data_IF_308549878603
#
_entry.id   IF_308549878603
#
_cell.length_a   1.000
_cell.length_b   1.000
_cell.length_c   1.000
_cell.angle_alpha   90.00
_cell.angle_beta   90.00
_cell.angle_gamma   90.00
#
_symmetry.space_group_name_H-M   'P 1'
#
loop_
_entity.id
_entity.type
_entity.pdbx_description
1 polymer ?
#
# COMPACT_ATOMS: atom_id res chain seq x y z
N UNK A 1 -15.94 37.54 -11.95
CA UNK A 1 -15.64 36.46 -12.04
C UNK A 1 -14.18 35.75 -11.73
N UNK A 2 -13.26 36.26 -11.30
CA UNK A 2 -12.11 35.36 -11.01
C UNK A 2 -12.30 34.67 -9.11
N UNK A 3 -12.78 36.00 -8.87
CA UNK A 3 -12.95 35.22 -7.45
C UNK A 3 -13.66 33.93 -7.27
N UNK A 4 -14.46 34.10 -7.68
CA UNK A 4 -16.10 32.89 -7.92
C UNK A 4 -15.04 31.60 -8.69
N UNK A 5 -13.93 31.93 -9.15
CA UNK A 5 -13.03 30.31 -10.04
C UNK A 5 -12.46 30.02 -8.64
N UNK A 6 -11.85 30.86 -7.90
CA UNK A 6 -10.87 30.18 -7.23
C UNK A 6 -11.42 29.52 -6.07
N UNK A 7 -12.84 30.19 -5.53
CA UNK A 7 -13.61 29.25 -4.65
C UNK A 7 -13.82 27.76 -5.32
N UNK A 8 -14.48 27.97 -6.78
CA UNK A 8 -14.94 26.75 -7.59
C UNK A 8 -13.75 25.71 -7.79
N UNK A 9 -12.30 26.11 -8.22
CA UNK A 9 -11.35 25.40 -8.26
C UNK A 9 -10.68 24.86 -6.66
N UNK A 10 -11.11 25.23 -5.57
CA UNK A 10 -10.55 24.96 -4.15
C UNK A 10 -11.70 23.60 -4.16
N UNK A 11 -12.98 23.42 -4.23
CA UNK A 11 -13.74 22.79 -3.94
C UNK A 11 -13.97 21.47 -4.78
N UNK A 12 -13.30 21.91 -6.11
CA UNK A 12 -12.83 21.03 -7.21
C UNK A 12 -11.59 19.78 -6.71
N UNK A 13 -10.29 21.29 -5.93
CA UNK A 13 -9.34 19.98 -6.18
C UNK A 13 -9.68 19.41 -4.66
N UNK A 14 -10.73 19.79 -3.38
CA UNK A 14 -10.78 19.14 -2.27
C UNK A 14 -11.33 17.67 -2.76
N UNK A 15 -12.41 17.73 -3.61
CA UNK A 15 -13.34 16.60 -4.05
C UNK A 15 -12.35 15.71 -4.90
N UNK A 16 -11.32 16.24 -5.93
CA UNK A 16 -10.83 15.23 -6.31
C UNK A 16 -9.73 14.54 -5.55
N UNK A 17 -9.40 15.07 -4.51
CA UNK A 17 -8.08 14.96 -3.36
C UNK A 17 -8.45 14.03 -2.50
N UNK A 18 -9.88 14.39 -2.16
CA UNK A 18 -10.80 13.65 -1.05
C UNK A 18 -11.64 12.31 -1.58
N UNK A 19 -11.78 12.44 -2.80
CA UNK A 19 -12.81 11.35 -3.74
C UNK A 19 -11.79 10.30 -4.10
N UNK A 20 -11.35 8.97 -3.63
CA UNK A 20 -10.36 8.38 -4.36
C UNK A 20 -11.03 8.24 -5.38
N UNK A 21 -10.75 8.65 -6.48
CA UNK A 21 -11.22 8.48 -7.85
C UNK A 21 -9.91 6.91 -8.43
N UNK A 22 -10.01 5.69 -7.78
CA UNK A 22 -9.36 4.64 -8.19
C UNK A 22 -9.80 3.96 -9.57
N UNK A 23 -9.33 5.34 -10.47
CA UNK A 23 -9.10 4.54 -11.78
C UNK A 23 -8.03 4.59 -12.38
N UNK A 24 -7.06 4.03 -11.76
CA UNK A 24 -6.17 3.14 -12.30
C UNK A 24 -6.92 1.76 -12.67
N UNK A 25 -7.38 1.59 -14.19
CA UNK A 25 -6.88 0.56 -14.41
C UNK A 25 -6.20 -0.57 -14.69
N UNK A 26 -6.43 -1.32 -13.81
CA UNK A 26 -5.30 -2.50 -12.99
C UNK A 26 -6.29 -3.93 -14.39
N UNK A 27 -4.56 -3.76 -15.41
CA UNK A 27 -4.90 -4.88 -16.15
C UNK A 27 -5.71 -5.94 -15.88
N UNK A 28 -6.79 -6.70 -16.00
CA UNK A 28 -7.69 -7.30 -15.33
C UNK A 28 -6.29 -8.93 -15.41
N UNK A 29 -6.15 -9.85 -14.51
CA UNK A 29 -5.46 -10.63 -14.64
C UNK A 29 -6.51 -12.11 -15.04
N UNK A 30 -6.20 -12.79 -16.14
CA UNK A 30 -6.85 -13.61 -15.96
C UNK A 30 -7.44 -14.82 -14.74
N UNK A 31 -8.26 -15.03 -14.09
CA UNK A 31 -8.35 -15.66 -13.11
C UNK A 31 -8.41 -16.81 -13.16
N UNK A 32 -7.89 -17.53 -12.13
CA UNK A 32 -7.77 -19.15 -11.79
C UNK A 32 -9.05 -19.60 -12.74
N UNK A 33 -10.22 -19.62 -12.80
CA UNK A 33 -11.32 -19.92 -13.21
C UNK A 33 -11.45 -19.84 -15.28
N UNK A 34 -10.66 -19.10 -15.73
CA UNK A 34 -10.60 -18.77 -17.51
C UNK A 34 -10.02 -19.84 -17.57
N UNK A 35 -8.89 -20.32 -16.93
CA UNK A 35 -8.04 -21.69 -17.78
C UNK A 35 -8.41 -22.55 -17.92
N UNK A 36 -8.20 -22.98 -19.47
CA UNK A 36 -8.59 -23.97 -20.20
C UNK A 36 -7.07 -25.33 -20.28
N UNK A 37 -7.11 -26.14 -18.92
CA UNK A 37 -6.39 -27.22 -19.55
C UNK A 37 -6.33 -28.30 -20.60
N UNK A 38 -5.15 -28.63 -20.57
CA UNK A 38 -5.14 -29.29 -22.18
C UNK A 38 -6.11 -30.98 -21.78
N UNK A 39 -6.14 -31.61 -22.92
CA UNK A 39 -7.20 -32.27 -22.28
C UNK A 39 -8.14 -32.63 -21.57
N UNK A 40 -8.97 -31.32 -21.65
CA UNK A 40 -10.06 -31.19 -21.44
C UNK A 40 -9.95 -30.99 -19.50
N UNK A 41 -9.11 -31.46 -19.05
CA UNK A 41 -8.68 -31.83 -17.45
C UNK A 41 -9.62 -30.66 -16.38
N UNK A 42 -10.46 -31.04 -15.92
CA UNK A 42 -11.27 -30.45 -14.99
C UNK A 42 -10.73 -30.72 -13.24
N UNK A 43 -10.99 -29.10 -12.99
CA UNK A 43 -10.73 -29.46 -11.68
C UNK A 43 -11.91 -28.94 -10.61
N UNK A 44 -12.41 -29.38 -9.50
CA UNK A 44 -13.45 -28.53 -8.55
C UNK A 44 -13.25 -27.92 -8.24
N UNK A 45 -12.31 -27.11 -7.56
CA UNK A 45 -11.95 -25.92 -6.91
C UNK A 45 -10.29 -25.30 -7.69
N UNK A 46 -10.31 -23.89 -7.33
CA UNK A 46 -9.55 -23.59 -7.66
C UNK A 46 -9.34 -22.13 -7.05
N UNK A 47 -8.09 -21.66 -7.37
CA UNK A 47 -8.01 -19.70 -6.45
C UNK A 47 -6.06 -19.43 -6.91
N UNK A 48 -6.63 -18.20 -7.17
CA UNK A 48 -5.70 -17.44 -7.16
C UNK A 48 -4.51 -16.95 -6.16
N UNK A 49 -3.74 -18.07 -5.68
CA UNK A 49 -2.18 -17.87 -5.16
C UNK A 49 -1.91 -16.27 -4.44
N UNK A 50 -1.84 -15.80 -3.27
CA UNK A 50 -0.94 -14.51 -3.08
C UNK A 50 0.19 -15.02 -3.83
N UNK A 51 1.30 -13.75 -4.50
CA UNK A 51 2.32 -13.76 -4.71
C UNK A 51 2.55 -14.77 -5.81
N UNK A 52 3.73 -14.64 -6.37
CA UNK A 52 4.72 -14.96 -7.53
C UNK A 52 3.88 -15.67 -8.77
N UNK A 53 2.47 -14.91 -8.92
CA UNK A 53 1.81 -15.12 -10.15
C UNK A 53 1.34 -16.80 -10.41
N UNK A 54 0.77 -17.57 -9.16
CA UNK A 54 0.80 -18.79 -8.82
C UNK A 54 -0.91 -19.04 -9.06
N UNK A 55 -1.05 -20.05 -8.90
CA UNK A 55 -2.42 -20.64 -9.23
C UNK A 55 -2.99 -22.55 -8.68
N UNK A 56 -3.46 -22.10 -8.20
CA UNK A 56 -3.55 -23.72 -7.42
C UNK A 56 -4.79 -24.02 -7.77
N UNK A 57 -5.20 -25.71 -8.72
CA UNK A 57 -6.66 -26.48 -8.92
C UNK A 57 -6.52 -27.42 -8.25
N UNK A 58 -7.30 -28.04 -8.17
CA UNK A 58 -7.80 -29.39 -7.20
C UNK A 58 -8.74 -29.59 -7.33
N UNK A 59 -9.32 -31.58 -7.69
CA UNK A 59 -10.19 -32.07 -6.82
C UNK A 59 -9.55 -32.81 -5.84
N UNK A 60 -11.01 -32.69 -4.31
CA UNK A 60 -10.62 -33.56 -3.44
C UNK A 60 -11.50 -34.71 -3.49
N UNK A 61 -11.08 -36.03 -3.45
CA UNK A 61 -12.48 -36.90 -3.36
C UNK A 61 -12.63 -38.01 -1.57
N UNK A 62 -13.45 -37.45 -1.14
CA UNK A 62 -12.94 -37.62 0.51
C UNK A 62 -13.24 -39.03 0.91
N UNK A 63 -13.74 -39.65 -0.06
CA UNK A 63 -14.03 -41.18 0.12
C UNK A 63 -13.13 -42.32 -0.27
N UNK A 64 -12.02 -41.62 -1.49
CA UNK A 64 -11.18 -42.51 -1.89
C UNK A 64 -9.20 -41.44 -1.26
N UNK A 65 -9.63 -40.55 -1.06
CA UNK A 65 -8.55 -39.81 0.30
C UNK A 65 -7.61 -38.98 -0.53
N UNK A 66 -8.01 -38.85 -1.93
CA UNK A 66 -7.20 -38.36 -3.23
C UNK A 66 -7.35 -36.98 -3.29
N UNK A 67 -6.47 -35.83 -3.29
CA UNK A 67 -6.22 -35.20 -3.83
C UNK A 67 -5.51 -35.05 -4.95
N UNK A 68 -6.33 -34.48 -6.04
CA UNK A 68 -5.61 -34.41 -7.55
C UNK A 68 -5.36 -32.69 -7.60
N UNK A 69 -4.13 -32.71 -7.84
CA UNK A 69 -3.80 -31.07 -8.17
C UNK A 69 -2.93 -30.45 -9.07
N UNK A 70 -3.36 -29.39 -9.24
CA UNK A 70 -2.34 -28.89 -10.64
C UNK A 70 -1.97 -27.43 -9.77
N UNK A 71 -0.71 -26.89 -10.23
CA UNK A 71 -0.18 -26.27 -9.93
C UNK A 71 0.37 -25.37 -10.58
N UNK A 72 -0.02 -24.35 -11.20
CA UNK A 72 0.07 -23.47 -11.85
C UNK A 72 1.04 -21.99 -11.54
N UNK A 73 2.20 -21.81 -12.19
CA UNK A 73 3.08 -20.90 -11.71
C UNK A 73 3.19 -20.01 -13.43
N UNK A 74 3.32 -18.79 -13.76
CA UNK A 74 2.94 -18.15 -14.71
C UNK A 74 4.43 -16.84 -14.68
N UNK A 75 4.74 -16.38 -15.90
CA UNK A 75 5.35 -15.48 -15.89
C UNK A 75 6.89 -16.11 -15.43
N UNK A 76 7.08 -16.99 -15.51
CA UNK A 76 8.24 -18.27 -15.52
C UNK A 76 9.37 -18.26 -16.87
N UNK A 77 10.66 -18.14 -16.24
CA UNK A 77 11.36 -18.57 -17.72
C UNK A 77 11.62 -19.92 -18.00
N UNK A 78 12.56 -20.41 -18.94
CA UNK A 78 13.25 -22.31 -18.79
C UNK A 78 14.28 -22.56 -17.67
N UNK A 79 14.98 -21.23 -17.33
CA UNK A 79 15.57 -21.25 -16.40
C UNK A 79 15.34 -21.23 -14.63
N UNK A 80 13.39 -21.48 -14.78
CA UNK A 80 13.50 -21.20 -13.31
C UNK A 80 13.00 -22.46 -12.71
N UNK A 81 13.20 -22.90 -12.08
CA UNK A 81 12.73 -24.37 -11.27
C UNK A 81 10.93 -23.78 -10.41
N UNK A 82 10.01 -24.22 -10.24
CA UNK A 82 9.19 -24.06 -9.61
C UNK A 82 8.37 -25.44 -8.65
N UNK A 83 7.95 -25.05 -7.58
CA UNK A 83 7.68 -25.97 -6.84
C UNK A 83 6.46 -25.90 -5.72
N UNK A 84 5.82 -26.93 -5.06
CA UNK A 84 4.69 -26.38 -4.69
C UNK A 84 4.49 -27.88 -3.33
N UNK A 85 4.12 -27.61 -2.15
CA UNK A 85 4.19 -28.36 -1.28
C UNK A 85 3.61 -28.26 -0.05
N UNK A 86 3.54 -29.22 0.34
CA UNK A 86 2.54 -29.39 2.20
C UNK A 86 3.50 -29.65 3.08
N UNK A 87 3.20 -29.38 3.85
CA UNK A 87 3.93 -29.00 5.18
C UNK A 87 2.93 -29.42 6.33
N UNK A 88 3.39 -30.82 6.40
CA UNK A 88 1.99 -31.25 7.45
C UNK A 88 2.57 -31.24 8.81
N UNK A 89 3.67 -30.78 8.88
CA UNK A 89 3.79 -30.49 10.58
C UNK A 89 4.13 -29.10 11.24
N UNK A 90 3.73 -27.99 10.31
CA UNK A 90 4.21 -26.71 10.14
C UNK A 90 3.40 -25.98 9.07
N UNK A 91 3.86 -24.41 9.11
CA UNK A 91 2.94 -23.56 8.11
C UNK A 91 4.29 -23.26 7.35
N UNK A 92 5.75 -23.28 7.39
CA UNK A 92 6.55 -22.87 6.77
C UNK A 92 7.39 -23.78 5.76
N UNK A 93 8.85 -23.03 5.86
CA UNK A 93 9.64 -23.86 4.69
C UNK A 93 9.53 -25.22 4.95
N UNK A 94 10.52 -25.31 6.22
CA UNK A 94 10.95 -26.23 6.95
C UNK A 94 10.16 -27.40 7.21
N UNK A 95 10.27 -28.82 6.29
CA UNK A 95 9.06 -29.89 7.07
C UNK A 95 8.36 -29.95 5.80
N UNK A 96 8.61 -28.80 4.62
CA UNK A 96 7.65 -29.06 3.68
C UNK A 96 7.94 -30.24 2.88
N UNK A 97 7.00 -31.05 1.97
CA UNK A 97 7.03 -32.43 1.41
C UNK A 97 7.20 -31.78 -0.11
N UNK A 98 8.10 -31.40 -0.76
CA UNK A 98 7.48 -30.47 -2.08
C UNK A 98 7.59 -31.37 -3.15
N UNK A 99 6.85 -31.06 -3.92
CA UNK A 99 6.47 -31.51 -6.19
C UNK A 99 7.66 -30.13 -6.35
N UNK A 100 8.95 -30.89 -7.10
CA UNK A 100 9.46 -29.58 -7.74
C UNK A 100 9.34 -29.66 -9.41
N UNK A 101 9.26 -28.74 -10.22
CA UNK A 101 9.79 -29.16 -11.52
C UNK A 101 10.49 -27.94 -12.64
N UNK A 102 10.84 -28.59 -13.39
CA UNK A 102 12.24 -27.09 -13.99
C UNK A 102 12.51 -28.04 -15.57
N UNK A 103 12.53 -27.33 -15.84
CA UNK A 103 13.32 -27.54 -17.45
C UNK A 103 14.73 -27.95 -17.21
N UNK A 104 14.86 -29.31 -18.40
CA UNK A 104 15.96 -29.68 -18.46
C UNK A 104 16.70 -29.07 -19.71
N UNK A 105 17.78 -28.93 -19.48
CA UNK A 105 19.06 -28.50 -20.87
C UNK A 105 18.48 -28.97 -22.20
N UNK A 106 18.06 -30.22 -22.11
CA UNK A 106 17.51 -30.77 -23.39
C UNK A 106 16.21 -30.68 -23.81
N UNK A 107 15.76 -29.49 -23.08
CA UNK A 107 14.19 -28.96 -23.08
C UNK A 107 13.00 -29.59 -22.75
N UNK A 108 13.24 -30.87 -22.02
CA UNK A 108 12.53 -31.88 -21.37
C UNK A 108 12.12 -31.17 -19.98
N UNK A 109 11.02 -31.47 -19.49
CA UNK A 109 10.25 -31.39 -18.03
C UNK A 109 11.16 -32.29 -16.96
N UNK A 110 11.55 -31.63 -15.93
CA UNK A 110 12.13 -32.89 -14.66
C UNK A 110 10.72 -32.24 -13.98
N UNK A 111 10.37 -33.31 -13.23
CA UNK A 111 9.13 -33.38 -12.42
C UNK A 111 9.72 -34.91 -11.01
N UNK A 112 9.58 -34.28 -9.88
CA UNK A 112 10.00 -35.14 -9.01
C UNK A 112 9.70 -34.40 -7.26
N UNK A 113 9.84 -35.37 -6.42
CA UNK A 113 9.37 -34.81 -5.13
C UNK A 113 10.36 -35.21 -3.53
N UNK A 114 10.30 -33.89 -3.29
CA UNK A 114 11.90 -33.18 -2.33
C UNK A 114 11.20 -33.32 -1.09
N UNK A 115 11.54 -33.93 -0.14
CA UNK A 115 11.71 -33.36 1.64
C UNK A 115 12.78 -32.20 1.50
N UNK A 116 11.69 -31.21 2.01
CA UNK A 116 12.45 -29.60 2.43
C UNK A 116 12.60 -30.34 3.86
N UNK A 117 13.63 -30.22 4.95
CA UNK A 117 14.17 -30.59 6.12
C UNK A 117 14.89 -29.30 6.80
N UNK A 118 15.30 -28.89 5.79
CA UNK A 118 16.08 -27.69 6.23
C UNK A 118 16.74 -26.25 5.55
N UNK A 119 16.41 -25.41 5.52
CA UNK A 119 16.83 -23.98 4.95
C UNK A 119 17.99 -24.23 3.89
N UNK A 120 19.08 -25.33 3.95
CA UNK A 120 19.53 -25.37 3.48
C UNK A 120 19.99 -26.65 2.57
N UNK A 121 18.55 -26.70 2.11
CA UNK A 121 18.13 -28.08 1.34
C UNK A 121 19.25 -27.62 -0.29
N UNK A 122 19.10 -28.68 -1.51
CA UNK A 122 19.16 -27.95 -2.68
C UNK A 122 18.23 -29.00 -3.08
N UNK A 123 16.98 -29.52 -2.77
CA UNK A 123 15.59 -29.76 -3.61
C UNK A 123 16.10 -31.22 -4.00
N UNK A 124 16.64 -32.21 -3.55
CA UNK A 124 17.16 -33.57 -3.31
C UNK A 124 15.81 -34.29 -3.70
N UNK A 125 16.12 -34.84 -4.75
CA UNK A 125 14.71 -35.78 -4.75
C UNK A 125 14.55 -36.77 -3.77
N UNK A 126 13.70 -37.20 -3.05
CA UNK A 126 13.29 -38.02 -2.37
C UNK A 126 11.92 -38.34 -1.93
N UNK A 127 11.74 -39.31 -1.12
CA UNK A 127 10.25 -39.96 -0.95
C UNK A 127 9.45 -38.93 0.20
N UNK A 128 8.45 -38.76 -0.33
CA UNK A 128 7.43 -37.83 0.88
C UNK A 128 6.80 -39.36 2.07
N UNK A 129 6.54 -38.48 3.11
CA UNK A 129 5.52 -39.53 3.84
C UNK A 129 3.95 -39.81 3.91
N UNK A 130 3.95 -39.06 2.62
CA UNK A 130 2.19 -39.64 1.49
C UNK A 130 2.64 -40.16 0.40
N UNK A 131 1.96 -40.91 -0.22
CA UNK A 131 1.84 -41.63 -1.46
C UNK A 131 1.28 -40.41 -2.46
N UNK A 132 2.82 -40.15 -3.37
CA UNK A 132 2.12 -39.23 -4.58
C UNK A 132 2.41 -40.07 -5.81
N UNK A 133 1.21 -40.52 -7.20
CA UNK A 133 0.90 -40.71 -8.22
C UNK A 133 0.63 -39.63 -9.27
N UNK A 134 0.93 -39.89 -10.67
CA UNK A 134 0.66 -39.43 -12.01
C UNK A 134 1.22 -37.87 -11.89
N UNK A 135 2.43 -37.71 -11.17
CA UNK A 135 3.58 -37.04 -11.25
C UNK A 135 3.92 -36.53 -12.82
N UNK A 136 3.46 -35.29 -13.41
CA UNK A 136 3.68 -34.89 -14.80
C UNK A 136 4.40 -33.26 -14.47
N UNK A 137 4.37 -32.64 -15.30
CA UNK A 137 4.95 -31.47 -15.55
C UNK A 137 5.02 -31.17 -17.07
N UNK A 138 4.12 -29.56 -17.24
CA UNK A 138 4.27 -28.81 -18.58
C UNK A 138 5.12 -27.29 -18.56
N UNK A 139 5.61 -26.89 -19.46
CA UNK A 139 6.49 -25.68 -19.68
C UNK A 139 5.78 -25.51 -21.39
N UNK A 140 4.92 -24.57 -21.30
CA UNK A 140 4.66 -23.86 -22.29
C UNK A 140 4.34 -22.24 -22.27
N UNK A 141 4.13 -21.62 -22.94
CA UNK A 141 3.92 -19.94 -23.21
C UNK A 141 4.73 -19.21 -21.82
N UNK A 142 5.52 -19.39 -21.13
CA UNK A 142 6.46 -19.13 -20.13
C UNK A 142 5.10 -19.24 -18.90
N UNK A 143 4.89 -20.44 -18.90
CA UNK A 143 3.62 -21.02 -17.80
C UNK A 143 4.23 -22.59 -17.25
N UNK A 144 4.82 -22.62 -16.11
CA UNK A 144 4.68 -23.82 -15.66
C UNK A 144 3.62 -24.90 -14.96
N UNK A 145 3.53 -25.91 -15.52
CA UNK A 145 2.23 -26.41 -14.50
C UNK A 145 2.76 -27.84 -13.92
N UNK A 146 2.44 -28.10 -12.75
CA UNK A 146 2.65 -29.61 -12.18
C UNK A 146 1.29 -29.86 -12.05
N UNK A 147 1.68 -31.10 -12.36
CA UNK A 147 0.10 -32.20 -12.04
C UNK A 147 0.57 -32.75 -10.70
N UNK A 148 0.00 -33.52 -9.89
CA UNK A 148 -0.10 -34.99 -8.90
C UNK A 148 -1.69 -35.20 -8.45
N UNK A 149 -1.56 -36.96 -7.84
CA UNK A 149 -2.61 -36.96 -7.10
C UNK A 149 -1.74 -37.40 -5.42
N UNK A 150 -2.25 -36.78 -4.61
CA UNK A 150 -1.84 -37.25 -3.59
C UNK A 150 -2.64 -37.34 -2.26
N UNK A 151 -2.21 -39.07 -1.69
CA UNK A 151 -3.16 -39.59 -1.07
C UNK A 151 -3.00 -39.21 0.52
N UNK A 152 -3.89 -38.56 1.12
CA UNK A 152 -3.98 -37.48 2.56
C UNK A 152 -4.05 -38.62 3.74
N UNK A 153 -3.84 -38.21 4.48
CA UNK A 153 -4.60 -39.62 5.78
C UNK A 153 -6.09 -38.99 5.64
N UNK A 154 -6.79 -39.95 6.27
CA UNK A 154 -8.04 -40.24 6.91
C UNK A 154 -8.76 -39.04 7.11
N UNK A 155 -9.58 -38.44 7.40
CA UNK A 155 -9.94 -37.44 8.41
C UNK A 155 -9.52 -36.09 7.99
N UNK A 156 -8.19 -36.06 6.96
CA UNK A 156 -7.53 -34.71 6.51
C UNK A 156 -9.00 -33.30 6.29
N UNK A 157 -9.24 -32.73 6.93
CA UNK A 157 -10.13 -31.49 6.37
C UNK A 157 -9.18 -30.08 5.99
N UNK A 158 -7.94 -29.97 6.52
CA UNK A 158 -6.93 -29.07 5.58
C UNK A 158 -5.52 -29.50 6.08
N UNK A 159 -4.98 -28.82 4.76
CA UNK A 159 -3.30 -28.61 4.41
C UNK A 159 -2.59 -27.42 5.10
N UNK A 160 -1.63 -27.14 5.64
CA UNK A 160 -0.89 -26.28 5.00
C UNK A 160 0.32 -26.19 4.04
N UNK A 161 0.44 -25.44 3.13
CA UNK A 161 1.11 -25.81 1.60
C UNK A 161 1.86 -24.47 1.63
N UNK A 162 2.94 -24.69 0.85
CA UNK A 162 3.99 -23.49 0.41
C UNK A 162 4.20 -23.64 -1.19
N UNK A 163 4.82 -22.42 -2.09
CA UNK A 163 4.56 -22.62 -3.23
C UNK A 163 6.26 -21.23 -3.07
N UNK A 164 6.90 -21.84 -4.05
CA UNK A 164 8.13 -21.22 -4.88
C UNK A 164 8.66 -21.49 -5.89
N UNK A 165 9.71 -20.33 -6.23
CA UNK A 165 10.47 -20.54 -7.87
C UNK A 165 11.98 -19.83 -7.42
N UNK A 166 12.74 -20.34 -8.39
CA UNK A 166 13.96 -19.91 -7.87
C UNK A 166 15.08 -20.54 -9.08
N UNK A 167 16.01 -19.81 -9.50
CA UNK A 167 17.39 -19.98 -10.77
C UNK A 167 17.69 -21.07 -10.81
N UNK A 168 17.76 -21.42 -12.14
CA UNK A 168 18.40 -22.98 -12.33
C UNK A 168 19.84 -22.63 -13.42
N UNK A 169 20.89 -23.79 -13.00
CA UNK A 169 22.21 -23.51 -13.80
C UNK A 169 22.44 -24.86 -14.36
N UNK A 170 22.53 -24.99 -15.73
CA UNK A 170 22.11 -26.77 -15.91
C UNK A 170 21.19 -27.22 -15.15
N UNK A 171 21.77 -28.36 -14.69
CA UNK A 171 20.81 -29.49 -13.90
C UNK A 171 20.53 -28.73 -12.16
N UNK A 172 21.19 -27.82 -11.79
CA UNK A 172 21.12 -27.43 -10.40
C UNK A 172 20.17 -26.59 -10.05
N UNK A 173 19.65 -26.57 -8.99
CA UNK A 173 18.25 -25.68 -8.15
C UNK A 173 19.18 -24.91 -7.44
N UNK A 174 19.07 -23.01 -7.99
CA UNK A 174 19.49 -22.30 -7.09
C UNK A 174 18.28 -21.82 -5.69
N UNK A 175 18.81 -21.52 -4.75
CA UNK A 175 18.21 -21.17 -3.35
C UNK A 175 17.24 -19.66 -4.50
N UNK A 176 16.00 -20.12 -3.84
CA UNK A 176 14.96 -18.69 -4.06
C UNK A 176 14.90 -17.73 -3.26
N UNK A 177 14.47 -16.77 -3.44
CA UNK A 177 14.56 -15.32 -2.95
C UNK A 177 13.69 -15.41 -1.62
N UNK A 178 14.82 -14.86 -0.58
CA UNK A 178 14.59 -14.83 0.71
C UNK A 178 13.99 -13.40 1.69
N UNK A 179 13.09 -13.05 0.53
CA UNK A 179 12.71 -11.57 0.62
C UNK A 179 11.27 -11.33 -0.01
N UNK A 180 10.35 -10.09 0.62
CA UNK A 180 8.78 -9.91 -0.33
C UNK A 180 7.82 -11.16 -0.48
N UNK A 181 7.26 -11.14 -1.70
CA UNK A 181 6.96 -12.39 -1.64
C UNK A 181 6.73 -13.93 -1.61
N UNK A 182 8.42 -13.98 -1.46
CA UNK A 182 8.73 -14.94 -1.10
C UNK A 182 7.90 -15.85 -0.08
N UNK A 183 8.66 -14.74 1.34
CA UNK A 183 7.99 -15.17 1.88
C UNK A 183 7.29 -15.21 3.01
N UNK A 184 6.09 -14.54 1.79
CA UNK A 184 4.55 -14.91 1.85
C UNK A 184 4.39 -16.06 1.39
N UNK A 185 4.58 -16.96 0.12
CA UNK A 185 4.17 -17.37 -0.46
C UNK A 185 3.84 -19.18 0.26
N UNK A 186 2.73 -19.28 0.98
CA UNK A 186 1.95 -20.56 2.57
C UNK A 186 0.90 -19.77 2.35
N UNK A 187 0.61 -21.05 2.41
CA UNK A 187 -1.01 -21.44 2.58
C UNK A 187 -1.51 -22.30 3.31
N UNK A 188 -2.98 -22.17 3.49
CA UNK A 188 -3.57 -23.25 4.25
C UNK A 188 -5.02 -23.49 3.53
N UNK A 189 -5.04 -24.77 2.75
CA UNK A 189 -5.70 -25.45 1.85
C UNK A 189 -7.06 -25.74 2.92
N UNK A 190 -8.18 -25.29 2.63
CA UNK A 190 -9.41 -26.42 3.25
C UNK A 190 -10.23 -27.48 2.08
N UNK A 191 -10.15 -28.70 2.10
CA UNK A 191 -9.73 -29.65 1.51
C UNK A 191 -11.90 -30.08 1.20
N UNK A 192 -12.38 -29.66 2.70
CA UNK A 192 -13.86 -29.73 2.70
C UNK A 192 -14.80 -28.63 2.17
N UNK A 193 -14.30 -27.32 2.45
CA UNK A 193 -14.81 -26.29 1.78
C UNK A 193 -14.53 -25.83 0.15
N UNK A 194 -13.36 -26.41 -0.44
CA UNK A 194 -12.73 -26.14 -1.94
C UNK A 194 -12.33 -24.51 -1.45
N UNK A 195 -11.54 -24.03 -0.59
CA UNK A 195 -11.27 -22.83 -0.23
C UNK A 195 -9.33 -22.89 0.54
N UNK A 196 -8.70 -22.19 -0.49
CA UNK A 196 -7.86 -21.84 -0.15
C UNK A 196 -7.70 -20.26 0.76
N UNK A 197 -7.14 -20.43 1.78
CA UNK A 197 -6.89 -19.00 2.86
C UNK A 197 -5.21 -18.87 2.78
N UNK A 198 -4.64 -17.81 2.51
CA UNK A 198 -3.70 -17.75 3.35
C UNK A 198 -3.28 -17.40 4.57
N UNK A 199 -2.02 -18.21 4.80
CA UNK A 199 -1.55 -18.62 6.14
C UNK A 199 -1.46 -17.60 6.76
N UNK A 200 -1.40 -16.37 6.90
CA UNK A 200 -1.64 -15.15 7.18
C UNK A 200 -0.48 -14.95 9.13
N UNK A 201 0.04 -15.87 9.14
CA UNK A 201 1.05 -15.72 10.36
C UNK A 201 2.03 -13.94 10.30
N UNK A 202 2.04 -13.76 9.26
CA UNK A 202 2.26 -12.17 9.01
C UNK A 202 1.46 -11.45 8.47
N UNK A 203 -0.07 -11.77 8.31
CA UNK A 203 -1.13 -10.53 8.13
C UNK A 203 -1.22 -9.57 8.84
N UNK A 204 -1.09 -9.93 10.76
CA UNK A 204 -2.03 -8.83 11.09
C UNK A 204 -0.90 -7.58 11.05
N UNK A 205 0.76 -8.00 11.39
CA UNK A 205 1.67 -7.12 11.44
C UNK A 205 1.82 -6.59 9.77
N UNK A 206 1.54 -7.24 8.72
CA UNK A 206 1.23 -6.53 7.10
C UNK A 206 0.11 -5.55 7.33
N UNK A 207 -0.82 -5.66 7.50
CA UNK A 207 -2.22 -5.38 7.69
C UNK A 207 -2.00 -4.20 8.67
N UNK A 208 -1.01 -4.03 9.55
CA UNK A 208 -1.01 -2.85 10.72
C UNK A 208 -0.07 -1.96 9.69
N UNK A 209 0.90 -2.65 9.15
CA UNK A 209 1.67 -1.58 8.21
C UNK A 209 0.89 -0.80 7.36
N UNK A 210 0.25 -1.34 6.46
CA UNK A 210 -0.89 -1.18 5.52
C UNK A 210 -1.61 0.07 5.85
N UNK A 211 -2.11 -0.50 7.22
CA UNK A 211 -3.36 0.49 7.82
C UNK A 211 -2.33 1.89 9.10
N UNK A 212 -1.31 1.58 8.80
CA UNK A 212 -0.54 2.87 9.40
C UNK A 212 -0.20 3.81 8.03
N UNK A 213 0.49 2.95 7.42
CA UNK A 213 0.80 3.97 5.99
C UNK A 213 -0.17 4.49 5.37
N UNK A 214 -1.40 3.71 5.18
CA UNK A 214 -2.83 4.40 4.72
C UNK A 214 -3.17 6.05 5.34
N UNK A 215 -3.39 5.47 7.45
CA UNK A 215 -3.60 6.22 7.86
C UNK A 215 -3.07 7.66 7.81
N UNK A 216 -1.71 7.65 7.83
CA UNK A 216 -1.08 8.32 8.28
C UNK A 216 -0.82 9.24 6.78
N UNK A 217 -0.70 8.62 4.95
CA UNK A 217 -0.73 9.02 3.96
C UNK A 217 -1.74 10.32 4.04
N UNK A 218 -3.56 9.34 4.45
CA UNK A 218 -4.57 10.39 4.10
C UNK A 218 -4.60 11.52 5.06
N UNK A 219 -4.06 11.62 5.98
CA UNK A 219 -4.34 12.34 7.71
C UNK A 219 -2.56 13.65 6.97
N UNK A 220 -1.92 12.98 6.99
CA UNK A 220 -0.73 13.66 7.22
C UNK A 220 -0.15 14.50 5.88
N UNK A 221 -0.48 13.79 4.83
CA UNK A 221 -0.05 13.63 3.74
C UNK A 221 -1.29 14.24 2.29
N UNK A 222 -2.50 14.32 2.81
CA UNK A 222 -3.53 15.13 2.43
C UNK A 222 -4.14 15.83 3.15
N UNK A 223 -4.94 15.57 4.58
CA UNK A 223 -5.66 16.55 4.73
C UNK A 223 -5.48 17.72 5.44
N UNK A 224 -4.04 17.45 6.00
CA UNK A 224 -3.78 18.36 7.01
C UNK A 224 -2.67 19.33 5.41
N UNK A 225 -2.42 19.06 4.96
CA UNK A 225 -1.95 19.88 3.49
C UNK A 225 -3.23 20.92 3.01
N UNK A 226 -4.64 19.96 2.85
CA UNK A 226 -5.84 20.31 2.03
C UNK A 226 -6.26 21.81 3.35
N UNK A 227 -6.08 21.12 4.90
CA UNK A 227 -6.43 22.51 5.40
C UNK A 227 -5.79 23.71 5.52
N UNK A 228 -4.29 23.41 5.51
CA UNK A 228 -3.43 24.37 5.13
C UNK A 228 -3.74 25.26 4.35
N UNK A 229 -3.66 25.10 3.09
CA UNK A 229 -4.10 25.99 2.03
C UNK A 229 -5.67 26.51 2.13
N UNK A 230 -6.67 25.63 2.43
CA UNK A 230 -8.25 26.21 2.91
C UNK A 230 -7.25 27.77 3.91
N UNK A 231 -7.00 27.75 4.57
CA UNK A 231 -6.69 28.75 5.70
C UNK A 231 -5.87 30.00 4.90
N UNK A 232 -4.94 29.44 4.16
CA UNK A 232 -3.91 30.64 3.19
C UNK A 232 -4.83 31.17 2.21
N UNK A 233 -5.33 30.43 1.59
CA UNK A 233 -5.79 31.00 0.32
C UNK A 233 -7.32 31.80 0.28
N UNK A 234 -8.13 31.00 0.71
CA UNK A 234 -9.54 31.03 0.82
C UNK A 234 -9.78 32.33 1.79
N UNK A 235 -8.94 32.65 2.86
CA UNK A 235 -9.09 33.85 3.87
C UNK A 235 -8.49 34.79 2.65
N UNK A 236 -8.07 34.64 1.36
CA UNK A 236 -7.44 35.78 0.59
C UNK A 236 -8.52 36.34 -0.34
N UNK A 237 -9.64 35.78 -0.36
CA UNK A 237 -10.76 35.92 -0.99
C UNK A 237 -11.50 37.04 -0.53
N UNK A 238 -11.33 37.67 0.38
CA UNK A 238 -12.08 38.58 1.32
C UNK A 238 -12.61 38.35 2.23
N UNK A 239 -13.52 39.67 3.20
CA UNK A 239 -14.59 39.49 3.81
C UNK A 239 -15.84 37.88 3.38
N UNK A 240 -16.13 38.12 2.24
CA UNK A 240 -17.00 37.10 1.54
C UNK A 240 -16.48 35.41 2.14
N UNK A 241 -15.20 35.18 2.37
CA UNK A 241 -15.07 34.02 2.86
C UNK A 241 -14.51 34.08 4.37
N UNK A 242 -14.67 34.87 4.82
CA UNK A 242 -14.94 35.06 6.61
C UNK A 242 -16.57 34.61 7.22
N UNK A 243 -16.69 33.60 7.80
CA UNK A 243 -15.72 32.40 8.41
C UNK A 243 -15.36 31.16 7.75
N UNK A 244 -16.04 31.05 6.57
CA UNK A 244 -15.97 30.17 5.88
C UNK A 244 -14.41 29.73 5.64
N UNK A 245 -12.94 30.00 5.33
CA UNK A 245 -12.01 29.59 5.35
C UNK A 245 -11.81 28.52 6.81
N UNK A 246 -12.11 29.42 7.84
CA UNK A 246 -11.89 28.78 9.07
C UNK A 246 -12.64 27.53 9.39
N UNK A 247 -13.98 27.32 8.61
CA UNK A 247 -14.51 26.32 8.66
C UNK A 247 -14.21 25.27 8.17
N UNK A 248 -13.50 25.57 6.70
CA UNK A 248 -12.88 24.68 6.01
C UNK A 248 -11.49 23.91 6.55
N UNK A 249 -11.16 25.13 7.01
CA UNK A 249 -9.29 24.94 7.87
C UNK A 249 -9.64 23.53 9.00
N UNK A 250 -10.51 24.05 10.02
CA UNK A 250 -10.45 23.24 11.63
C UNK A 250 -11.46 21.95 10.55
N UNK A 251 -12.47 22.02 9.93
CA UNK A 251 -13.26 20.26 9.26
C UNK A 251 -12.42 19.62 8.72
N UNK A 252 -10.93 20.23 8.18
CA UNK A 252 -9.70 19.55 7.43
C UNK A 252 -8.60 18.73 8.82
N UNK A 253 -8.54 19.90 9.55
CA UNK A 253 -7.55 19.59 10.10
C UNK A 253 -7.54 18.84 11.75
N UNK A 254 -8.78 18.67 12.17
CA UNK A 254 -9.39 17.96 13.32
C UNK A 254 -9.52 16.46 12.77
N UNK A 255 -10.23 16.20 11.92
CA UNK A 255 -10.49 14.76 11.54
C UNK A 255 -8.67 14.28 11.24
N UNK A 256 -7.92 14.87 10.33
CA UNK A 256 -7.10 14.86 9.95
C UNK A 256 -5.78 14.23 11.45
N UNK A 257 -5.69 15.05 12.48
CA UNK A 257 -5.35 15.05 13.45
C UNK A 257 -5.56 13.68 14.10
N UNK A 258 -6.73 13.29 14.01
CA UNK A 258 -7.53 12.17 14.90
C UNK A 258 -7.34 11.15 13.98
N UNK A 259 -7.18 10.68 13.07
CA UNK A 259 -6.73 10.09 12.27
C UNK A 259 -5.36 9.72 11.79
N UNK A 260 -4.31 10.70 12.24
CA UNK A 260 -3.25 10.88 12.11
C UNK A 260 -2.60 10.09 13.56
N UNK A 261 -3.58 10.29 14.62
CA UNK A 261 -3.35 9.47 16.12
C UNK A 261 -3.43 8.53 15.56
N UNK A 262 -4.39 7.97 15.68
CA UNK A 262 -4.81 6.20 15.12
C UNK A 262 -3.53 5.67 14.25
N UNK A 263 -3.18 6.63 13.07
CA UNK A 263 -2.27 5.95 12.63
C UNK A 263 -0.63 6.17 13.60
N UNK A 264 -0.38 6.97 14.27
CA UNK A 264 0.68 6.90 15.47
C UNK A 264 0.51 5.61 16.27
N UNK A 265 -0.89 5.63 16.95
CA UNK A 265 -0.89 4.31 17.35
C UNK A 265 -0.52 2.92 17.13
N UNK A 266 -0.86 2.72 15.88
CA UNK A 266 -0.74 1.60 15.16
C UNK A 266 0.75 1.23 14.58
N UNK A 267 1.51 2.45 14.78
CA UNK A 267 3.33 2.75 14.64
C UNK A 267 3.65 2.31 15.65
N UNK A 268 3.49 2.80 16.54
CA UNK A 268 3.83 2.50 18.33
C UNK A 268 3.43 0.77 18.75
N UNK A 269 2.50 0.27 18.37
CA UNK A 269 1.73 -0.88 18.56
C UNK A 269 3.27 -1.79 17.23
N UNK A 270 3.28 -1.32 16.25
CA UNK A 270 4.37 -2.09 15.46
C UNK A 270 5.51 -2.30 15.77
N UNK A 271 6.09 -1.21 16.49
CA UNK A 271 7.36 -1.31 17.21
C UNK A 271 7.43 -2.17 18.20
N UNK A 272 6.58 -2.39 18.77
CA UNK A 272 6.22 -3.19 20.13
C UNK A 272 6.19 -4.62 19.51
N UNK A 273 5.25 -4.95 18.18
CA UNK A 273 5.09 -5.85 17.92
C UNK A 273 6.55 -6.46 16.71
N UNK A 274 7.84 -5.47 16.63
CA UNK A 274 8.51 -5.96 15.51
C UNK A 274 10.12 -6.12 16.52
N UNK A 275 10.03 -6.67 17.81
CA UNK A 275 11.42 -6.66 18.52
C UNK A 275 12.70 -6.61 17.65
N UNK A 276 13.47 -5.79 17.53
CA UNK A 276 14.65 -5.92 16.44
C UNK A 276 14.54 -5.22 15.40
N UNK A 277 13.54 -4.75 15.26
CA UNK A 277 13.73 -3.63 13.69
C UNK A 277 13.29 -2.39 14.06
N UNK A 278 14.08 -1.81 13.80
CA UNK A 278 14.45 -0.14 14.19
C UNK A 278 14.23 0.88 12.99
N UNK A 279 13.67 1.80 12.74
CA UNK A 279 13.41 3.35 12.03
C UNK A 279 13.99 4.04 12.91
N UNK A 280 14.92 4.62 13.65
CA UNK A 280 14.80 5.82 14.51
C UNK A 280 14.31 6.77 14.05
N UNK A 281 15.18 6.89 12.48
CA UNK A 281 14.73 8.43 11.90
C UNK A 281 13.38 8.68 11.75
N UNK A 282 12.40 7.85 11.01
CA UNK A 282 10.95 7.71 10.93
C UNK A 282 10.35 8.00 12.40
N UNK A 283 10.67 7.29 13.26
CA UNK A 283 10.33 7.37 14.44
C UNK A 283 10.77 8.45 15.28
N UNK A 284 11.55 8.73 15.07
CA UNK A 284 11.62 10.55 15.23
C UNK A 284 11.10 11.46 14.65
N UNK A 285 11.24 11.84 13.81
CA UNK A 285 10.31 12.29 12.73
C UNK A 285 8.75 12.61 13.25
N UNK A 286 8.26 11.05 13.47
CA UNK A 286 6.50 10.56 13.25
C UNK A 286 6.65 11.58 15.04
N UNK A 287 7.40 10.68 16.12
CA UNK A 287 7.15 11.54 17.62
C UNK A 287 6.93 13.13 17.48
N UNK A 288 7.94 13.66 16.75
CA UNK A 288 8.03 15.65 16.52
C UNK A 288 6.86 16.02 15.76
N UNK A 289 6.54 15.20 14.85
CA UNK A 289 4.67 15.25 14.47
C UNK A 289 3.87 15.68 15.58
N UNK A 290 3.64 14.07 16.05
CA UNK A 290 2.93 14.63 16.99
C UNK A 290 2.61 15.24 17.95
N UNK A 291 4.54 16.00 18.70
CA UNK A 291 4.22 17.04 19.70
C UNK A 291 3.66 18.12 19.17
N UNK A 292 4.30 18.63 17.83
CA UNK A 292 3.74 19.69 16.98
C UNK A 292 2.14 19.74 16.79
N UNK A 293 1.84 18.66 16.20
CA UNK A 293 0.48 18.91 15.78
C UNK A 293 -0.39 18.87 17.49
N UNK A 294 0.12 18.66 18.68
CA UNK A 294 -1.08 18.35 20.07
C UNK A 294 -0.22 20.18 19.78
N UNK A 295 0.33 21.17 19.73
CA UNK A 295 0.88 22.23 19.98
C UNK A 295 -0.30 23.10 18.63
N UNK A 296 -0.53 22.57 17.73
CA UNK A 296 -0.68 23.43 16.31
C UNK A 296 -3.10 23.24 16.82
N UNK A 297 -3.46 21.86 18.03
CA UNK A 297 -4.77 22.08 17.93
C UNK A 297 -4.89 22.90 19.14
N UNK A 298 -4.04 22.80 20.29
CA UNK A 298 -4.01 23.72 21.63
C UNK A 298 -4.28 25.23 21.00
N UNK A 299 -3.47 25.65 19.93
CA UNK A 299 -3.46 26.99 19.59
C UNK A 299 -4.74 27.05 19.16
N UNK A 300 -5.78 26.40 19.14
CA UNK A 300 -7.28 26.76 19.04
C UNK A 300 -7.84 27.26 20.05
N UNK A 301 -7.76 27.07 21.69
CA UNK A 301 -7.86 27.41 22.64
C UNK A 301 -7.18 28.50 23.50
N UNK A 302 -6.26 28.35 22.45
CA UNK A 302 -5.30 29.65 23.34
C UNK A 302 -5.25 31.01 22.07
N UNK A 303 -6.05 30.92 21.34
CA UNK A 303 -6.62 31.92 19.99
C UNK A 303 -7.00 33.06 21.14
N UNK A 304 -6.28 34.41 21.22
CA UNK A 304 -6.73 35.70 21.26
C UNK A 304 -7.65 36.20 20.28
N UNK A 305 -8.47 37.51 21.10
CA UNK A 305 -9.38 37.89 20.08
C UNK A 305 -8.11 38.90 19.10
N UNK A 306 -9.04 39.47 17.86
CA UNK A 306 -8.31 39.95 16.96
C UNK A 306 -7.53 41.60 17.25
N UNK A 307 -7.90 41.96 18.22
CA UNK A 307 -7.46 43.25 18.82
C UNK A 307 -5.98 42.92 19.82
N UNK A 308 -6.33 41.68 20.30
CA UNK A 308 -5.19 41.24 21.47
C UNK A 308 -3.76 41.96 21.53
N UNK A 309 -3.26 42.19 21.87
CA UNK A 309 -1.62 42.53 21.30
C UNK A 309 -0.68 41.16 21.54
N UNK A 310 -1.33 39.88 21.68
CA UNK A 310 -0.09 38.61 21.69
C UNK A 310 -0.94 38.02 20.27
N UNK A 311 -1.63 38.56 19.56
CA UNK A 311 -2.34 38.35 18.19
C UNK A 311 -1.39 37.75 17.54
N UNK A 312 -0.59 38.89 17.56
CA UNK A 312 1.07 38.76 16.56
C UNK A 312 1.70 37.74 16.75
N UNK A 313 2.25 37.21 18.23
CA UNK A 313 2.90 36.43 18.32
C UNK A 313 2.44 35.19 18.48
N UNK A 314 0.98 34.63 18.27
CA UNK A 314 0.29 34.02 18.13
C UNK A 314 0.04 33.33 16.92
N UNK A 315 0.37 34.37 15.63
CA UNK A 315 0.30 34.19 14.60
C UNK A 315 1.03 33.53 14.01
N UNK A 316 2.34 33.66 14.90
CA UNK A 316 4.27 33.83 14.17
C UNK A 316 4.01 32.29 14.71
N UNK A 317 3.93 32.41 15.84
CA UNK A 317 3.75 30.59 16.66
C UNK A 317 3.26 29.53 15.57
N UNK A 318 1.56 29.68 15.43
CA UNK A 318 0.71 29.16 14.23
C UNK A 318 1.27 28.87 13.39
N UNK A 319 1.82 29.82 12.24
CA UNK A 319 2.34 29.52 11.30
C UNK A 319 3.55 28.83 10.96
N UNK A 320 4.77 29.32 12.18
CA UNK A 320 5.87 28.55 12.16
C UNK A 320 5.85 26.99 12.39
N UNK A 321 5.31 26.68 13.55
CA UNK A 321 4.70 25.21 14.01
C UNK A 321 4.06 24.59 12.72
N UNK A 322 3.22 25.18 11.92
CA UNK A 322 2.01 24.97 10.64
C UNK A 322 3.22 24.29 9.74
N UNK A 323 3.92 24.83 9.40
CA UNK A 323 5.29 25.01 8.05
C UNK A 323 6.37 24.04 8.81
N UNK A 324 6.33 23.41 9.28
CA UNK A 324 7.14 22.52 10.28
C UNK A 324 6.80 21.28 10.29
N UNK A 325 5.31 21.04 10.48
CA UNK A 325 4.20 20.10 10.70
C UNK A 325 4.23 20.16 8.93
N UNK A 326 4.20 20.47 8.07
CA UNK A 326 3.87 20.20 6.51
C UNK A 326 5.11 19.52 6.11
N UNK A 327 6.39 20.20 6.25
CA UNK A 327 7.60 19.75 5.96
C UNK A 327 8.17 18.00 6.48
N UNK A 328 7.81 18.01 7.62
CA UNK A 328 7.87 17.37 8.25
C UNK A 328 7.31 15.71 8.09
N UNK A 329 6.37 15.88 7.82
CA UNK A 329 4.99 14.96 7.51
C UNK A 329 5.39 14.91 6.15
N UNK A 330 6.09 15.45 5.19
CA UNK A 330 5.88 15.25 3.60
C UNK A 330 7.29 14.49 3.84
N UNK A 331 8.20 14.61 4.34
CA UNK A 331 9.37 13.87 4.52
C UNK A 331 9.55 12.53 4.90
N UNK A 332 8.79 12.46 5.98
CA UNK A 332 8.37 11.15 7.35
C UNK A 332 7.86 10.20 6.42
N UNK A 333 6.63 10.55 5.25
CA UNK A 333 5.87 9.30 4.19
C UNK A 333 6.89 9.16 3.75
N UNK A 334 7.63 9.85 2.59
CA UNK A 334 8.58 9.46 1.49
C UNK A 334 9.67 8.14 2.34
N UNK A 335 10.19 8.66 3.70
CA UNK A 335 11.02 7.64 4.62
C UNK A 335 10.01 6.34 4.74
N UNK A 336 8.66 6.55 5.37
CA UNK A 336 7.90 5.42 4.77
C UNK A 336 7.72 4.05 4.52
N UNK A 337 7.66 4.79 2.76
CA UNK A 337 7.56 4.55 1.91
C UNK A 337 8.83 3.35 1.49
N UNK A 338 10.20 4.49 1.30
CA UNK A 338 11.21 3.53 1.55
C UNK A 338 11.60 2.20 2.28
N UNK A 339 11.07 2.52 3.75
CA UNK A 339 10.65 1.40 4.61
C UNK A 339 9.89 0.32 4.20
N UNK A 340 8.92 0.58 4.16
CA UNK A 340 7.35 -0.39 3.13
C UNK A 340 7.64 -1.27 2.45
N UNK A 341 8.60 -0.36 1.51
CA UNK A 341 8.68 -0.60 0.11
C UNK A 341 7.49 -1.81 -0.76
N UNK A 342 6.36 -0.50 -0.67
CA UNK A 342 5.04 -1.02 -1.23
C UNK A 342 5.10 -0.96 -2.92
N UNK A 343 3.76 -1.88 -3.23
CA UNK A 343 3.95 -1.94 -4.93
C UNK A 343 4.07 -0.32 -5.51
N UNK A 344 4.79 -0.34 -7.07
CA UNK A 344 5.12 1.34 -7.12
C UNK A 344 4.15 1.91 -7.34
N UNK A 345 2.80 1.75 -7.22
CA UNK A 345 1.71 2.31 -7.82
C UNK A 345 1.16 3.17 -6.86
N UNK A 346 1.09 2.56 -5.10
CA UNK A 346 1.23 3.51 -4.16
C UNK A 346 2.40 4.92 -4.42
N UNK A 347 3.30 4.26 -4.96
CA UNK A 347 4.62 5.83 -4.43
C UNK A 347 3.95 6.69 -5.89
N UNK A 348 3.52 5.98 -7.06
CA UNK A 348 3.24 7.19 -8.15
C UNK A 348 1.86 7.75 -7.58
N UNK A 349 0.79 7.23 -7.61
CA UNK A 349 -0.50 8.02 -7.09
C UNK A 349 -0.18 8.81 -5.37
N UNK A 350 0.48 8.85 -5.02
CA UNK A 350 1.06 9.88 -3.68
C UNK A 350 2.08 10.61 -4.52
N UNK A 351 2.77 10.34 -5.43
CA UNK A 351 3.94 11.73 -6.01
C UNK A 351 2.96 12.49 -7.13
N UNK A 352 2.09 11.76 -7.27
CA UNK A 352 1.01 12.51 -8.19
C UNK A 352 0.08 13.03 -7.29
N UNK A 353 -0.37 13.05 -6.51
CA UNK A 353 -1.17 13.79 -5.53
C UNK A 353 -0.38 15.12 -4.61
N UNK A 354 0.64 14.51 -4.21
CA UNK A 354 1.80 15.75 -3.68
C UNK A 354 2.26 16.62 -4.13
N UNK A 355 2.46 16.63 -6.13
CA UNK A 355 3.15 16.96 -6.46
C UNK A 355 1.71 18.08 -7.20
N UNK A 356 0.88 17.65 -7.53
CA UNK A 356 -0.48 18.62 -7.87
C UNK A 356 -0.57 19.55 -6.96
N UNK A 357 -0.72 18.80 -5.62
CA UNK A 357 -1.08 20.23 -4.42
C UNK A 357 -0.01 21.36 -4.28
N UNK A 358 1.94 20.85 -4.78
CA UNK A 358 2.78 21.63 -5.04
C UNK A 358 2.25 23.25 -5.58
N UNK A 359 1.82 22.33 -7.08
CA UNK A 359 1.56 23.15 -8.28
C UNK A 359 0.53 23.72 -7.92
N UNK A 360 -0.46 23.26 -7.70
CA UNK A 360 -1.77 24.42 -7.12
C UNK A 360 -1.47 25.52 -6.09
N UNK A 361 -0.43 25.11 -5.06
CA UNK A 361 -0.20 25.83 -3.79
C UNK A 361 0.89 27.18 -4.49
N UNK A 362 1.62 26.88 -5.69
CA UNK A 362 2.21 27.79 -6.33
C UNK A 362 1.21 28.96 -7.44
N UNK A 363 0.48 27.92 -7.61
CA UNK A 363 -0.58 28.75 -8.80
C UNK A 363 -1.15 29.88 -8.13
N UNK A 364 -2.07 29.35 -6.83
CA UNK A 364 -2.52 30.14 -5.45
C UNK A 364 -1.84 31.19 -4.82
N UNK A 365 -0.58 31.04 -4.66
CA UNK A 365 0.45 32.13 -4.23
C UNK A 365 0.49 32.62 -5.07
N UNK A 366 0.74 32.62 -6.97
CA UNK A 366 0.91 33.80 -7.63
C UNK A 366 -0.36 34.15 -7.68
N UNK A 367 -1.47 33.71 -7.77
CA UNK A 367 -3.00 34.46 -7.69
C UNK A 367 -3.60 35.53 -6.61
N UNK A 368 -3.27 34.99 -5.36
CA UNK A 368 -2.75 36.06 -4.23
C UNK A 368 -1.93 37.12 -4.28
N UNK A 369 -0.80 37.03 -4.91
CA UNK A 369 -0.08 38.23 -5.19
C UNK A 369 -0.55 39.43 -5.78
N UNK A 370 -1.33 39.00 -6.71
CA UNK A 370 -1.50 39.44 -8.25
C UNK A 370 -2.84 40.20 -7.63
N UNK A 371 -3.85 39.93 -6.75
CA UNK A 371 -4.92 40.48 -6.36
C UNK A 371 -4.81 41.29 -5.48
N UNK A 372 -3.71 40.86 -4.70
CA UNK A 372 -3.34 41.99 -3.38
C UNK A 372 -2.60 43.21 -3.94
N UNK A 373 -1.61 43.38 -4.77
CA UNK A 373 -0.79 44.26 -5.95
C UNK A 373 -1.89 45.15 -6.83
N UNK A 374 -3.09 44.52 -7.13
CA UNK A 374 -4.44 45.04 -7.69
C UNK A 374 -4.86 46.21 -6.81
N UNK A 375 -5.37 45.39 -5.75
CA UNK A 375 -6.09 45.74 -4.77
C UNK A 375 -5.24 47.11 -4.66
N UNK A 376 -3.90 47.13 -4.04
CA UNK A 376 -3.12 48.41 -3.74
C UNK A 376 -3.20 49.35 -4.66
N UNK A 377 -3.29 48.80 -5.70
CA UNK A 377 -3.11 49.63 -6.98
C UNK A 377 -4.72 50.72 -7.46
N UNK A 378 -5.73 50.23 -7.28
CA UNK A 378 -7.04 50.29 -6.89
C UNK A 378 -7.39 51.37 -5.77
N UNK A 379 -7.07 51.28 -4.94
CA UNK A 379 -6.92 51.82 -3.46
C UNK A 379 -6.31 53.20 -3.74
N UNK A 380 -4.98 53.16 -4.15
CA UNK A 380 -4.21 54.15 -4.42
C UNK A 380 -4.86 55.30 -5.40
N UNK A 381 -5.72 54.79 -6.86
CA UNK A 381 -6.01 55.93 -7.59
C UNK A 381 -7.18 56.21 -7.23
N UNK A 382 -8.04 55.40 -6.61
CA UNK A 382 -9.15 56.17 -5.60
C UNK A 382 -9.15 56.99 -4.45
N UNK A 383 -8.04 57.14 -3.70
CA UNK A 383 -7.54 58.06 -3.25
C UNK A 383 -6.69 58.99 -3.82
N UNK A 384 -6.17 59.10 -4.53
CA UNK A 384 -5.87 59.87 -5.82
C UNK A 384 -6.97 61.10 -6.62
N UNK A 385 -8.02 60.20 -6.51
CA UNK A 385 -9.07 60.83 -7.12
C UNK A 385 -9.63 61.59 -6.26
N UNK A 386 -10.34 61.49 -4.82
CA UNK A 386 -10.96 61.70 -4.14
C UNK A 386 -9.92 62.85 -3.14
N UNK A 387 -8.94 62.91 -3.21
CA UNK A 387 -7.89 64.07 -2.81
C UNK A 387 -8.09 65.20 -4.55
N UNK A 388 -8.81 64.98 -5.24
CA UNK A 388 -8.35 65.68 -6.90
C UNK A 388 -9.72 66.49 -6.89
N UNK A 389 -10.53 65.90 -6.13
CA UNK A 389 -12.20 65.92 -5.98
C UNK A 389 -12.41 67.50 -4.56
N UNK A 390 -11.76 67.15 -3.49
CA UNK A 390 -11.73 68.31 -2.62
C UNK A 390 -10.67 69.02 -2.77
N UNK A 391 -9.70 69.50 -3.86
CA UNK A 391 -8.95 70.59 -4.04
C UNK A 391 -9.98 71.46 -5.30
N UNK A 392 -11.04 71.03 -5.53
CA UNK A 392 -11.68 71.21 -6.63
C UNK A 392 -12.79 72.08 -6.01
N UNK A 393 -13.04 72.49 -4.70
CA UNK A 393 -14.11 73.01 -4.04
C UNK A 393 -14.07 74.61 -3.77
#
# INVERSE_FOLDING_TARGET
MARYNVLFLFCLLITCFLVPSFALSVVARPSCSDFVFPNNKVFASCTDLPNLDSFLHWTYGPSSTTLHVAYRHSQVSSSTWVAWGINPTSKGMVGTQAIVAYTKPDGTMAVFTSPVNSYGTQLQEGNLSFPVSDLSASFLDNQMVIYAVIELPENTTSVSHVWQDGPVSGSTLGMHQVSGNHLQSMGTLNLSSGQASASHSGSSKNQLKITHGVLNTVSWGIMMPLGFMAARYLKSVGPKADPLWFYVHITLQLPGYLLGMAGGATGLYLGVKSAGVHHPCHMGIGFTLFCLGLLQISALFLRPAKDHKFRNLWNLFHHLTGYTVLLLSFANIWVGFYILKPAKAWIIVYGVISGAMIVSTIVLEVWKRLTQDGNTIGANEASATNTREDNKV
#
